data_IF_896071650657
#
_entry.id   IF_896071650657
#
_cell.length_a   1.000
_cell.length_b   1.000
_cell.length_c   1.000
_cell.angle_alpha   90.00
_cell.angle_beta   90.00
_cell.angle_gamma   90.00
#
_symmetry.space_group_name_H-M   'P 1'
#
loop_
_entity.id
_entity.type
_entity.pdbx_description
1 polymer ?
#
# COMPACT_ATOMS: atom_id res chain seq x y z
N UNK A 1 17.37 56.20 28.42
CA UNK A 1 16.37 56.16 27.55
C UNK A 1 16.35 55.68 26.49
N UNK A 2 17.52 56.42 25.51
CA UNK A 2 17.68 55.64 24.14
C UNK A 2 18.02 54.60 23.76
N UNK A 3 19.50 54.10 25.10
CA UNK A 3 20.32 52.65 25.02
C UNK A 3 19.23 51.15 24.77
N UNK A 4 17.85 51.81 26.16
CA UNK A 4 17.25 50.29 26.48
C UNK A 4 16.40 50.43 25.16
N UNK A 5 15.82 51.17 24.48
CA UNK A 5 14.93 50.90 23.06
C UNK A 5 15.45 50.13 21.98
N UNK A 6 16.97 50.76 21.92
CA UNK A 6 17.73 49.79 21.04
C UNK A 6 18.04 48.61 20.98
N UNK A 7 18.47 48.20 22.46
CA UNK A 7 18.44 46.86 22.86
C UNK A 7 17.08 46.18 23.03
N UNK A 8 15.96 46.99 23.16
CA UNK A 8 14.64 45.57 23.11
C UNK A 8 14.41 45.56 21.45
N UNK A 9 15.19 46.31 20.93
CA UNK A 9 15.12 46.40 19.08
C UNK A 9 15.69 45.35 18.55
N UNK A 10 16.97 45.17 18.77
CA UNK A 10 17.96 44.29 18.42
C UNK A 10 16.80 42.98 18.89
N UNK A 11 16.69 43.00 20.45
CA UNK A 11 16.60 41.53 20.81
C UNK A 11 15.14 41.11 20.26
N UNK A 12 13.92 42.21 19.74
CA UNK A 12 12.83 41.67 18.61
C UNK A 12 13.09 40.99 17.59
N UNK A 13 14.38 41.77 16.78
CA UNK A 13 14.82 41.24 15.26
C UNK A 13 15.65 40.01 15.35
N UNK A 14 16.55 39.87 16.48
CA UNK A 14 16.96 38.49 16.64
C UNK A 14 15.45 37.60 16.80
N UNK A 15 14.57 37.82 17.70
CA UNK A 15 13.42 36.69 17.82
C UNK A 15 13.06 36.57 16.41
N UNK A 16 12.84 37.63 15.33
CA UNK A 16 12.07 37.51 14.04
C UNK A 16 13.20 36.93 13.16
N UNK A 17 14.39 37.36 13.15
CA UNK A 17 15.51 36.17 12.72
C UNK A 17 15.29 35.07 12.87
N UNK A 18 15.38 34.52 13.99
CA UNK A 18 15.53 33.00 14.61
C UNK A 18 13.94 32.59 14.34
N UNK A 19 13.19 33.32 14.52
CA UNK A 19 11.24 32.71 13.68
C UNK A 19 11.47 32.71 12.01
N UNK A 20 11.90 33.44 11.34
CA UNK A 20 12.28 32.95 10.22
C UNK A 20 12.91 31.86 9.68
N UNK A 21 14.60 31.61 10.50
CA UNK A 21 14.69 30.12 10.57
C UNK A 21 14.67 29.10 10.65
N UNK A 22 13.52 29.06 11.72
CA UNK A 22 12.65 27.94 12.50
C UNK A 22 11.48 27.73 10.67
N UNK A 23 11.02 28.92 10.34
CA UNK A 23 9.78 28.80 9.40
C UNK A 23 10.70 28.20 7.96
N UNK A 24 11.84 28.48 7.89
CA UNK A 24 12.63 27.90 6.74
C UNK A 24 12.71 26.47 7.01
N UNK A 25 13.57 26.39 8.12
CA UNK A 25 14.10 24.65 8.46
C UNK A 25 12.72 23.59 8.61
N UNK A 26 11.13 24.14 8.82
CA UNK A 26 9.93 23.50 8.54
C UNK A 26 9.41 23.21 7.27
N UNK A 27 9.59 24.79 6.73
CA UNK A 27 8.71 24.51 5.35
C UNK A 27 9.85 23.07 4.70
N UNK A 28 11.46 23.36 5.10
CA UNK A 28 12.28 22.18 4.52
C UNK A 28 11.90 21.00 4.56
N UNK A 29 12.00 20.62 5.68
CA UNK A 29 11.15 19.16 6.43
C UNK A 29 9.78 18.59 5.44
N UNK A 30 8.90 19.69 5.98
CA UNK A 30 7.74 19.61 4.76
C UNK A 30 8.20 19.60 3.46
N UNK A 31 8.68 20.01 2.80
CA UNK A 31 8.63 19.79 1.63
C UNK A 31 9.62 18.55 1.37
N UNK A 32 11.06 17.86 2.32
CA UNK A 32 11.54 16.70 2.05
C UNK A 32 10.61 15.73 1.96
N UNK A 33 9.66 15.79 3.48
CA UNK A 33 8.47 14.70 3.41
C UNK A 33 7.16 14.93 2.82
N UNK A 34 6.78 15.78 1.92
CA UNK A 34 6.03 15.89 0.92
C UNK A 34 6.42 15.15 -0.35
N UNK A 35 7.65 15.21 -0.75
CA UNK A 35 8.74 14.82 -1.78
C UNK A 35 8.74 13.58 -1.97
N UNK A 36 9.29 12.49 -0.52
CA UNK A 36 9.09 11.36 -0.33
C UNK A 36 7.41 10.66 -0.33
N UNK A 37 6.88 11.09 0.10
CA UNK A 37 5.24 10.83 -0.45
C UNK A 37 4.95 10.99 -1.73
N UNK A 38 5.09 12.14 -2.20
CA UNK A 38 4.81 12.15 -3.22
C UNK A 38 5.63 11.17 -4.68
N UNK A 39 6.79 10.73 -4.27
CA UNK A 39 7.44 10.01 -4.87
C UNK A 39 7.27 8.64 -4.40
N UNK A 40 7.20 8.14 -3.17
CA UNK A 40 5.98 6.85 -2.97
C UNK A 40 4.58 7.02 -3.87
N UNK A 41 3.84 8.05 -3.25
CA UNK A 41 2.32 7.56 -4.11
C UNK A 41 2.34 7.80 -5.74
N UNK A 42 3.61 8.64 -6.50
CA UNK A 42 3.60 8.27 -7.27
C UNK A 42 3.95 7.20 -7.91
N UNK A 43 5.06 6.45 -7.13
CA UNK A 43 5.45 5.40 -7.76
C UNK A 43 4.54 4.03 -7.43
N UNK A 44 3.74 3.93 -6.32
CA UNK A 44 2.46 3.06 -6.66
C UNK A 44 1.21 3.53 -7.11
N UNK A 45 1.15 4.64 -7.57
CA UNK A 45 0.42 5.43 -8.55
C UNK A 45 0.61 4.66 -9.95
N UNK A 46 1.90 4.89 -10.38
CA UNK A 46 2.58 4.37 -11.78
C UNK A 46 2.37 2.78 -11.83
N UNK A 47 2.46 2.22 -10.42
CA UNK A 47 2.46 0.72 -10.58
C UNK A 47 1.25 0.09 -11.06
N UNK A 48 -0.04 0.88 -10.29
CA UNK A 48 -1.65 0.57 -10.59
C UNK A 48 -1.92 1.12 -12.03
N UNK A 49 -1.79 2.09 -12.02
CA UNK A 49 -1.73 2.89 -13.56
C UNK A 49 -1.31 1.72 -14.89
N UNK A 50 -0.02 1.35 -14.73
CA UNK A 50 0.61 0.05 -15.43
C UNK A 50 -0.09 -0.81 -15.92
N UNK A 51 -0.88 -1.35 -14.35
CA UNK A 51 -1.33 -2.82 -14.06
C UNK A 51 -2.86 -2.12 -14.65
N UNK A 52 -3.43 -1.13 -14.65
CA UNK A 52 -5.12 -0.85 -15.54
C UNK A 52 -4.86 -1.18 -16.87
N UNK A 53 -3.90 -0.18 -17.21
CA UNK A 53 -3.38 -0.12 -18.86
C UNK A 53 -3.18 -1.45 -18.85
N UNK A 54 -2.08 -2.63 -18.74
CA UNK A 54 -2.00 -3.77 -19.19
C UNK A 54 -3.70 -4.53 -19.15
N UNK A 55 -4.49 -4.19 -18.12
CA UNK A 55 -5.96 -4.79 -18.56
C UNK A 55 -6.75 -4.55 -19.21
N UNK A 56 -6.75 -3.13 -19.74
CA UNK A 56 -7.44 -2.79 -20.49
C UNK A 56 -6.87 -2.99 -22.35
N UNK A 57 -5.73 -3.28 -22.27
CA UNK A 57 -4.83 -3.32 -23.71
C UNK A 57 -5.60 -4.97 -23.74
N UNK A 58 -5.24 -6.01 -22.65
CA UNK A 58 -5.72 -7.22 -22.60
C UNK A 58 -7.30 -7.23 -22.90
N UNK A 59 -8.32 -6.54 -22.35
CA UNK A 59 -9.65 -6.37 -22.42
C UNK A 59 -9.74 -6.47 -24.16
N UNK A 60 -9.29 -5.31 -24.79
CA UNK A 60 -9.62 -4.76 -26.07
C UNK A 60 -8.84 -6.24 -27.03
N UNK A 61 -7.44 -6.97 -26.44
CA UNK A 61 -7.22 -7.88 -27.45
C UNK A 61 -8.16 -8.98 -27.38
N UNK A 62 -8.94 -9.22 -26.13
CA UNK A 62 -9.69 -10.62 -25.54
C UNK A 62 -11.50 -10.44 -26.66
N UNK A 63 -11.17 -8.97 -26.91
CA UNK A 63 -12.70 -8.31 -28.12
C UNK A 63 -11.97 -8.97 -29.26
N UNK A 64 -11.16 -9.11 -30.02
CA UNK A 64 -10.67 -8.86 -31.04
C UNK A 64 -10.37 -7.56 -31.38
N UNK A 65 -10.47 -6.60 -30.67
CA UNK A 65 -10.90 -5.04 -31.38
C UNK A 65 -9.58 -4.46 -31.01
N UNK A 66 -8.27 -4.89 -32.29
CA UNK A 66 -6.97 -5.17 -32.77
C UNK A 66 -7.01 -3.92 -32.60
N UNK A 67 -7.52 -2.96 -33.90
CA UNK A 67 -7.33 -1.57 -34.38
C UNK A 67 -7.24 -0.71 -32.42
N UNK A 68 -8.33 -0.92 -31.97
CA UNK A 68 -8.40 0.26 -30.57
C UNK A 68 -7.13 -0.35 -29.83
N UNK A 69 -6.95 -1.30 -29.62
CA UNK A 69 -5.80 -2.20 -28.83
C UNK A 69 -4.24 -1.68 -29.50
N UNK A 70 -4.28 -1.42 -30.78
CA UNK A 70 -3.12 -0.63 -31.54
C UNK A 70 -2.87 0.70 -31.26
N UNK A 71 -4.11 1.41 -31.32
CA UNK A 71 -4.68 2.72 -31.19
C UNK A 71 -3.76 3.09 -29.66
N UNK A 72 -4.37 2.28 -28.25
CA UNK A 72 -3.80 2.42 -27.42
C UNK A 72 -2.65 2.34 -26.87
N UNK A 73 -1.80 0.86 -27.59
CA UNK A 73 -0.81 0.86 -27.81
C UNK A 73 0.37 2.15 -28.19
N UNK A 74 0.23 2.72 -28.97
CA UNK A 74 0.91 3.81 -29.83
C UNK A 74 0.54 4.95 -28.58
N UNK A 75 -0.56 5.65 -28.46
CA UNK A 75 -0.66 6.07 -27.38
C UNK A 75 -0.08 6.57 -26.43
N UNK A 76 0.61 4.88 -25.66
CA UNK A 76 1.03 4.42 -24.88
C UNK A 76 2.65 5.03 -24.76
N UNK A 77 3.18 4.43 -25.93
CA UNK A 77 4.84 4.90 -26.52
C UNK A 77 4.85 6.13 -26.66
N UNK A 78 4.20 7.19 -26.58
CA UNK A 78 4.59 8.46 -26.81
C UNK A 78 5.09 9.31 -25.55
N UNK A 79 4.37 8.32 -24.88
CA UNK A 79 4.75 9.12 -22.97
C UNK A 79 6.08 8.26 -22.59
N UNK A 80 6.85 9.08 -22.15
CA UNK A 80 8.47 8.73 -22.07
C UNK A 80 8.05 7.24 -20.79
N UNK A 81 7.49 7.25 -19.65
CA UNK A 81 6.72 6.65 -18.66
C UNK A 81 6.32 5.18 -19.05
N UNK A 82 5.94 5.14 -19.83
CA UNK A 82 5.28 4.33 -21.18
C UNK A 82 5.77 3.17 -21.87
N UNK A 83 6.81 3.83 -22.43
CA UNK A 83 7.69 3.47 -23.41
C UNK A 83 7.98 1.98 -23.43
N UNK A 84 8.74 1.46 -22.31
CA UNK A 84 8.84 -0.08 -22.27
C UNK A 84 7.37 -1.13 -22.30
N UNK A 85 6.58 -0.07 -21.67
CA UNK A 85 5.46 -1.32 -21.22
C UNK A 85 4.65 -1.36 -22.78
N UNK A 86 4.83 -0.27 -23.54
CA UNK A 86 4.33 -0.17 -24.75
C UNK A 86 4.76 -0.96 -25.25
N UNK A 87 6.37 -1.50 -25.46
CA UNK A 87 6.94 -2.46 -26.36
C UNK A 87 6.49 -3.83 -25.97
N UNK A 88 6.36 -4.32 -24.84
CA UNK A 88 6.30 -4.94 -24.04
C UNK A 88 4.81 -5.48 -24.29
N UNK A 89 3.63 -4.77 -24.07
CA UNK A 89 2.01 -4.48 -24.71
C UNK A 89 2.16 -5.25 -26.28
N UNK A 90 3.02 -4.14 -27.47
CA UNK A 90 2.85 -4.49 -28.96
C UNK A 90 3.58 -6.12 -29.21
N UNK A 91 4.40 -6.56 -28.18
CA UNK A 91 4.99 -7.93 -28.44
C UNK A 91 3.63 -9.15 -28.34
N UNK A 92 3.09 -8.77 -27.31
CA UNK A 92 2.13 -9.57 -27.00
C UNK A 92 0.72 -9.75 -27.32
N UNK A 93 0.70 -8.75 -28.10
CA UNK A 93 -1.05 -8.31 -29.07
C UNK A 93 -0.07 -8.81 -30.01
N UNK A 94 1.00 -8.73 -30.88
CA UNK A 94 1.48 -8.99 -32.00
C UNK A 94 1.40 -11.03 -31.94
N UNK A 95 2.13 -11.42 -31.07
CA UNK A 95 1.79 -12.79 -30.60
C UNK A 95 0.71 -13.24 -30.63
N UNK A 96 -1.07 -12.73 -30.04
CA UNK A 96 -2.30 -12.68 -30.04
C UNK A 96 -2.82 -12.62 -30.99
N UNK A 97 -2.30 -12.20 -31.67
CA UNK A 97 -3.33 -11.48 -33.17
C UNK A 97 -2.83 -12.76 -33.97
N UNK A 98 -1.70 -13.39 -33.98
CA UNK A 98 -0.84 -13.98 -35.03
C UNK A 98 -1.73 -15.90 -34.90
N UNK A 99 -1.63 -15.58 -33.43
CA UNK A 99 -1.82 -17.09 -32.71
C UNK A 99 -3.74 -17.98 -33.41
N UNK A 100 -3.34 -18.99 -33.27
CA UNK A 100 -4.88 -19.78 -33.53
C UNK A 100 -5.38 -19.45 -32.04
N UNK A 101 -6.98 -19.85 -32.37
CA UNK A 101 -7.65 -19.91 -31.28
C UNK A 101 -7.15 -20.85 -29.96
N UNK A 102 -6.45 -22.14 -30.34
CA UNK A 102 -6.14 -22.47 -29.02
C UNK A 102 -5.32 -22.19 -28.68
N UNK A 103 -4.19 -21.44 -29.15
CA UNK A 103 -3.25 -20.80 -28.56
C UNK A 103 -3.31 -19.85 -27.86
N UNK A 104 -4.30 -18.78 -28.55
CA UNK A 104 -4.67 -17.50 -27.85
C UNK A 104 -5.76 -17.75 -26.76
N UNK A 105 -5.97 -19.49 -26.64
CA UNK A 105 -6.83 -19.54 -24.79
C UNK A 105 -5.60 -20.04 -24.26
N UNK A 106 -4.49 -20.43 -24.88
CA UNK A 106 -3.75 -20.97 -23.72
C UNK A 106 -3.17 -19.53 -23.14
N UNK A 107 -2.67 -18.39 -23.99
CA UNK A 107 -2.34 -17.22 -23.74
C UNK A 107 -3.10 -16.55 -22.27
N UNK A 108 -4.69 -16.48 -23.07
CA UNK A 108 -5.55 -16.17 -21.37
C UNK A 108 -5.05 -16.81 -20.74
N UNK A 109 -5.44 -18.11 -20.85
CA UNK A 109 -4.77 -18.93 -19.37
C UNK A 109 -3.67 -18.94 -18.64
N UNK A 110 -2.54 -18.49 -19.56
CA UNK A 110 -1.12 -18.48 -19.20
C UNK A 110 -1.02 -16.68 -18.05
N UNK A 111 -2.46 -16.19 -18.81
CA UNK A 111 -1.96 -14.52 -18.33
C UNK A 111 -3.06 -14.78 -16.75
N UNK A 112 -4.54 -15.65 -16.64
CA UNK A 112 -4.61 -15.58 -15.69
C UNK A 112 -3.84 -16.39 -14.54
N UNK A 113 -3.42 -17.42 -14.57
CA UNK A 113 -2.38 -18.00 -14.06
C UNK A 113 -1.30 -17.32 -13.20
N UNK A 114 -0.74 -15.91 -13.85
CA UNK A 114 -0.08 -14.95 -13.36
C UNK A 114 -0.72 -14.16 -12.56
N UNK A 115 -1.99 -13.40 -12.52
CA UNK A 115 -2.51 -12.88 -12.07
C UNK A 115 -3.18 -13.94 -10.75
N UNK A 116 -3.45 -15.30 -10.49
CA UNK A 116 -3.59 -15.82 -9.19
C UNK A 116 -2.14 -15.67 -8.77
N UNK A 117 -1.27 -15.74 -9.15
CA UNK A 117 0.10 -15.77 -8.91
C UNK A 117 0.22 -14.96 -7.94
N UNK A 118 0.33 -13.54 -8.43
CA UNK A 118 0.26 -12.34 -7.72
C UNK A 118 -0.46 -11.89 -6.92
N UNK A 119 -1.55 -12.61 -6.28
CA UNK A 119 -2.99 -12.43 -5.54
C UNK A 119 -4.21 -11.42 -6.39
N UNK A 120 -3.86 -11.31 -7.13
CA UNK A 120 -4.77 -10.40 -8.10
C UNK A 120 -6.19 -10.88 -8.72
N UNK A 121 -6.72 -11.26 -7.04
CA UNK A 121 -8.10 -12.07 -7.25
C UNK A 121 -9.28 -11.20 -7.94
N UNK A 122 -9.44 -10.02 -8.46
CA UNK A 122 -10.99 -9.59 -8.38
C UNK A 122 -10.60 -9.65 -9.88
N UNK A 123 -9.43 -9.03 -10.36
CA UNK A 123 -9.16 -9.20 -11.62
C UNK A 123 -9.06 -10.26 -12.68
N UNK A 124 -8.29 -11.82 -12.22
CA UNK A 124 -8.09 -12.87 -12.40
C UNK A 124 -9.80 -13.55 -12.15
N UNK A 125 -10.66 -12.98 -11.60
CA UNK A 125 -11.99 -13.08 -11.64
C UNK A 125 -12.89 -13.05 -12.22
N UNK A 126 -12.53 -11.42 -12.75
CA UNK A 126 -13.40 -10.93 -13.81
C UNK A 126 -12.97 -11.47 -15.17
N UNK A 127 -11.61 -12.28 -15.58
CA UNK A 127 -11.29 -12.29 -17.06
C UNK A 127 -11.48 -13.96 -17.20
N UNK A 128 -11.87 -14.76 -15.90
CA UNK A 128 -12.08 -15.93 -15.73
C UNK A 128 -13.66 -16.15 -16.17
N UNK A 129 -14.23 -15.31 -15.78
CA UNK A 129 -16.23 -15.05 -16.07
C UNK A 129 -15.93 -14.50 -17.81
N UNK A 130 -15.29 -13.67 -17.76
CA UNK A 130 -15.12 -13.62 -19.65
C UNK A 130 -14.77 -14.69 -20.47
N UNK A 131 -13.76 -15.30 -20.18
CA UNK A 131 -13.15 -16.32 -20.56
C UNK A 131 -14.48 -17.46 -21.00
N UNK A 132 -15.10 -18.00 -19.86
CA UNK A 132 -16.17 -18.97 -19.82
C UNK A 132 -17.47 -18.55 -20.39
N UNK A 133 -17.63 -17.03 -20.63
CA UNK A 133 -19.03 -16.12 -21.15
C UNK A 133 -18.58 -16.63 -22.79
N UNK A 134 -17.15 -16.30 -23.03
CA UNK A 134 -17.16 -16.48 -24.67
C UNK A 134 -16.82 -17.76 -25.11
N UNK A 135 -16.53 -19.07 -24.28
CA UNK A 135 -16.45 -20.20 -24.25
C UNK A 135 -16.85 -21.15 -23.23
N UNK A 136 -18.22 -21.01 -23.65
CA UNK A 136 -19.02 -22.10 -22.54
C UNK A 136 -19.02 -23.52 -22.65
N UNK A 137 -18.68 -24.17 -23.19
CA UNK A 137 -18.33 -25.46 -23.48
C UNK A 137 -16.60 -25.88 -23.42
N UNK A 138 -15.73 -24.90 -23.19
CA UNK A 138 -14.31 -25.05 -22.45
C UNK A 138 -14.17 -25.87 -20.83
N UNK A 139 -14.02 -27.09 -21.17
CA UNK A 139 -14.11 -27.48 -19.77
C UNK A 139 -12.74 -26.79 -18.73
N UNK A 140 -11.79 -26.49 -19.24
CA UNK A 140 -10.77 -25.43 -19.33
C UNK A 140 -10.87 -24.05 -18.08
N UNK A 141 -11.87 -23.43 -19.49
CA UNK A 141 -12.21 -22.03 -18.90
C UNK A 141 -13.28 -22.19 -17.14
N UNK A 142 -13.78 -23.31 -17.31
CA UNK A 142 -14.72 -24.06 -16.36
C UNK A 142 -13.94 -24.00 -14.60
N UNK A 143 -13.16 -25.06 -15.59
CA UNK A 143 -12.03 -25.64 -14.35
C UNK A 143 -11.52 -24.12 -13.40
N UNK A 144 -11.29 -23.19 -14.34
CA UNK A 144 -10.72 -21.75 -13.81
C UNK A 144 -11.10 -21.49 -12.24
N UNK A 145 -12.78 -21.30 -11.87
CA UNK A 145 -13.13 -21.05 -11.24
C UNK A 145 -12.92 -21.39 -9.97
N UNK A 146 -12.82 -23.26 -10.06
CA UNK A 146 -11.97 -24.03 -8.79
C UNK A 146 -10.93 -23.45 -8.69
N UNK A 147 -9.76 -23.31 -9.75
CA UNK A 147 -8.76 -23.06 -9.34
C UNK A 147 -8.17 -21.89 -8.39
N UNK A 148 -9.33 -21.16 -8.83
CA UNK A 148 -9.57 -19.42 -8.50
C UNK A 148 -9.70 -19.53 -7.13
N UNK A 149 -10.41 -20.20 -6.70
CA UNK A 149 -10.87 -20.88 -5.10
C UNK A 149 -9.97 -21.55 -4.03
N UNK A 150 -9.10 -22.77 -4.97
CA UNK A 150 -8.27 -22.85 -4.42
C UNK A 150 -6.96 -22.34 -3.80
N UNK A 151 -6.29 -21.73 -5.00
CA UNK A 151 -5.56 -20.63 -4.60
C UNK A 151 -5.93 -19.83 -3.44
N UNK A 152 -6.94 -19.29 -3.36
CA UNK A 152 -7.19 -18.50 -2.21
C UNK A 152 -7.67 -19.01 -1.09
N UNK A 153 -7.62 -20.42 -0.91
CA UNK A 153 -8.07 -21.17 0.29
C UNK A 153 -6.14 -21.70 0.60
N UNK A 154 -5.34 -22.03 -0.55
CA UNK A 154 -3.67 -21.93 -0.19
C UNK A 154 -3.20 -20.54 0.51
N UNK A 155 -3.42 -19.71 -0.55
CA UNK A 155 -3.10 -18.36 0.18
C UNK A 155 -3.49 -17.81 1.79
N UNK A 156 -5.07 -18.20 1.80
CA UNK A 156 -5.78 -18.12 3.64
C UNK A 156 -4.77 -19.61 4.35
N UNK A 157 -4.59 -20.37 4.14
CA UNK A 157 -3.72 -21.73 4.74
C UNK A 157 -2.40 -20.83 4.96
N UNK A 158 -1.59 -20.51 4.17
CA UNK A 158 -0.24 -19.78 4.50
C UNK A 158 -0.34 -18.97 5.43
N UNK A 159 -1.08 -17.72 5.10
CA UNK A 159 -1.13 -16.73 5.85
C UNK A 159 -1.56 -17.09 7.56
N UNK A 160 -2.50 -18.32 7.85
CA UNK A 160 -3.11 -18.51 9.11
C UNK A 160 -1.54 -19.34 9.53
N UNK A 161 -0.87 -19.98 8.84
CA UNK A 161 0.28 -20.48 9.33
C UNK A 161 1.65 -19.75 9.92
N UNK A 162 1.84 -18.82 8.67
CA UNK A 162 2.57 -17.40 9.10
C UNK A 162 2.19 -16.78 10.39
N UNK A 163 1.17 -16.98 10.69
CA UNK A 163 0.45 -15.59 11.67
C UNK A 163 0.51 -16.63 13.35
N UNK A 164 -0.01 -17.76 12.63
CA UNK A 164 0.58 -18.80 14.12
C UNK A 164 2.06 -18.79 14.46
N UNK A 165 2.94 -19.22 13.79
CA UNK A 165 4.11 -18.55 13.72
C UNK A 165 4.72 -17.17 14.22
N UNK A 166 3.94 -16.17 13.90
CA UNK A 166 4.49 -14.99 14.39
C UNK A 166 3.64 -15.10 15.71
N UNK A 167 2.46 -14.95 16.26
CA UNK A 167 2.39 -15.45 17.40
C UNK A 167 2.99 -16.02 18.41
N UNK A 168 3.74 -17.00 18.21
CA UNK A 168 4.61 -17.99 18.69
C UNK A 168 5.69 -17.20 19.15
N UNK A 169 6.12 -16.56 17.75
CA UNK A 169 7.39 -15.65 18.04
C UNK A 169 7.32 -14.26 18.96
N UNK A 170 5.77 -13.92 19.04
CA UNK A 170 5.83 -12.86 20.01
C UNK A 170 5.84 -11.50 18.72
N UNK A 171 6.07 -11.62 17.09
CA UNK A 171 6.41 -10.72 16.75
C UNK A 171 4.95 -10.60 16.47
N UNK A 172 4.96 -8.89 17.39
CA UNK A 172 3.55 -8.15 17.09
C UNK A 172 3.50 -7.26 15.68
N UNK A 173 4.57 -6.98 15.46
CA UNK A 173 4.47 -5.99 13.91
C UNK A 173 3.69 -7.41 12.92
N UNK A 174 4.33 -8.22 12.39
CA UNK A 174 4.48 -8.92 11.59
C UNK A 174 2.85 -9.89 11.92
N UNK A 175 2.46 -10.25 12.77
CA UNK A 175 1.50 -10.57 13.21
C UNK A 175 0.60 -9.72 12.57
N UNK A 176 0.12 -8.65 13.12
CA UNK A 176 -0.76 -7.70 12.34
C UNK A 176 -0.61 -7.11 11.30
N UNK A 177 0.46 -7.24 10.50
CA UNK A 177 0.47 -7.14 9.14
C UNK A 177 -0.38 -8.03 8.36
N UNK A 178 -0.18 -9.40 8.79
CA UNK A 178 -0.62 -10.30 8.25
C UNK A 178 -2.05 -10.60 8.88
N UNK A 179 -2.49 -10.12 9.54
CA UNK A 179 -4.16 -10.41 10.21
C UNK A 179 -4.63 -9.05 9.12
N UNK A 180 -4.20 -8.18 8.91
CA UNK A 180 -4.46 -7.09 7.74
C UNK A 180 -4.83 -8.08 6.53
N UNK A 181 -3.97 -8.53 5.97
CA UNK A 181 -3.87 -9.56 4.80
C UNK A 181 -5.03 -10.15 5.40
N UNK A 182 -5.41 -11.04 5.95
CA UNK A 182 -6.23 -12.93 6.35
C UNK A 182 -7.74 -12.08 6.19
N UNK A 183 -8.06 -10.61 6.92
CA UNK A 183 -9.43 -10.44 6.87
C UNK A 183 -10.09 -10.15 5.01
N UNK A 184 -9.18 -10.22 4.02
CA UNK A 184 -9.98 -10.11 2.94
C UNK A 184 -10.45 -11.81 2.65
N UNK A 185 -9.69 -12.69 3.39
CA UNK A 185 -9.76 -14.22 3.04
C UNK A 185 -10.97 -14.89 4.32
N UNK A 186 -11.15 -13.88 5.36
CA UNK A 186 -12.04 -14.84 6.33
C UNK A 186 -13.17 -14.91 6.59
N UNK A 187 -14.25 -15.81 7.11
CA UNK A 187 -15.45 -15.89 7.02
C UNK A 187 -15.99 -14.82 8.36
N UNK A 188 -17.50 -14.34 8.53
CA UNK A 188 -17.24 -14.16 9.92
C UNK A 188 -16.91 -14.92 10.87
N UNK A 189 -17.17 -16.40 10.74
CA UNK A 189 -17.32 -17.46 11.74
C UNK A 189 -15.52 -17.26 12.33
N UNK A 190 -14.80 -17.06 10.76
CA UNK A 190 -13.57 -17.64 11.12
C UNK A 190 -12.66 -16.34 12.21
N UNK A 191 -12.91 -14.93 11.43
CA UNK A 191 -13.05 -13.97 12.40
C UNK A 191 -13.08 -14.07 13.46
N UNK A 192 -14.42 -14.48 13.92
CA UNK A 192 -14.65 -14.72 15.54
C UNK A 192 -13.98 -15.58 16.22
N UNK A 193 -13.54 -16.43 15.09
CA UNK A 193 -12.33 -17.77 16.13
C UNK A 193 -10.62 -16.97 15.96
N UNK A 194 -10.53 -16.43 15.82
CA UNK A 194 -9.47 -15.57 15.88
C UNK A 194 -9.13 -14.24 16.44
N UNK A 195 -10.91 -13.86 17.00
CA UNK A 195 -10.84 -12.58 17.34
C UNK A 195 -9.82 -12.28 18.99
N UNK A 196 -9.98 -13.51 19.88
CA UNK A 196 -9.30 -13.34 20.84
C UNK A 196 -7.83 -13.22 20.76
N UNK A 197 -7.50 -13.83 20.47
CA UNK A 197 -5.78 -13.80 19.73
C UNK A 197 -5.03 -12.96 19.29
N UNK A 198 -6.37 -12.34 18.33
CA UNK A 198 -5.66 -10.68 17.48
C UNK A 198 -5.76 -9.79 18.57
N UNK A 199 -6.60 -9.77 19.79
CA UNK A 199 -6.89 -8.63 20.59
C UNK A 199 -6.10 -8.69 21.92
N UNK A 200 -5.06 -9.93 21.70
CA UNK A 200 -3.87 -9.96 22.59
C UNK A 200 -2.98 -9.38 22.30
N UNK A 201 -3.06 -9.54 20.68
CA UNK A 201 -1.98 -9.07 19.74
C UNK A 201 -1.67 -7.37 19.69
N UNK A 202 -2.66 -7.09 19.18
CA UNK A 202 -3.51 -5.45 19.44
C UNK A 202 -2.66 -5.16 21.02
N UNK A 203 -2.94 -5.40 21.76
CA UNK A 203 -2.68 -4.92 23.40
C UNK A 203 -1.20 -5.26 23.60
N UNK A 204 -0.69 -5.98 23.36
CA UNK A 204 0.74 -6.27 23.07
C UNK A 204 1.11 -4.92 22.15
N UNK A 205 1.04 -5.40 20.97
CA UNK A 205 1.30 -3.93 20.18
C UNK A 205 1.54 -2.69 20.63
N UNK A 206 0.48 -2.43 21.27
CA UNK A 206 0.39 -1.29 22.04
C UNK A 206 0.91 -0.79 23.41
N UNK A 207 0.98 -1.57 23.90
CA UNK A 207 1.62 -1.66 25.15
C UNK A 207 3.27 -1.84 24.50
N UNK A 208 3.88 -2.18 24.23
CA UNK A 208 5.51 -2.10 23.45
C UNK A 208 5.55 -0.93 23.31
N UNK A 209 3.95 -0.03 22.23
CA UNK A 209 4.55 0.90 21.51
C UNK A 209 4.16 1.91 22.99
N UNK A 210 3.70 1.79 23.94
CA UNK A 210 3.72 3.13 25.30
C UNK A 210 4.66 2.46 25.93
N UNK A 211 5.67 1.65 25.87
CA UNK A 211 7.14 1.67 26.41
C UNK A 211 8.32 2.13 25.83
N UNK A 212 8.02 1.97 24.67
CA UNK A 212 8.83 2.90 23.83
C UNK A 212 8.97 4.29 23.64
N UNK A 213 7.76 5.31 23.51
CA UNK A 213 7.12 6.06 23.86
C UNK A 213 7.49 6.81 25.22
N UNK A 214 7.50 6.25 26.14
CA UNK A 214 7.63 6.14 27.22
C UNK A 214 9.06 6.41 28.30
N UNK A 215 10.01 5.53 27.52
CA UNK A 215 11.27 5.52 27.19
C UNK A 215 11.96 6.78 26.59
N UNK A 216 11.64 6.75 25.47
CA UNK A 216 11.66 8.38 23.91
C UNK A 216 11.83 9.11 25.07
N UNK A 217 10.48 9.53 25.68
CA UNK A 217 10.29 10.62 26.66
C UNK A 217 10.78 11.05 27.76
N UNK A 218 11.83 9.82 28.08
CA UNK A 218 12.36 9.65 29.36
C UNK A 218 13.72 10.53 29.29
N UNK A 219 13.87 9.64 28.14
CA UNK A 219 15.32 9.86 27.71
C UNK A 219 15.57 11.27 26.47
N UNK A 220 14.54 12.08 26.87
CA UNK A 220 14.34 12.98 25.62
C UNK A 220 14.49 13.16 24.54
N UNK A 221 14.42 12.47 23.93
CA UNK A 221 14.76 11.64 22.64
C UNK A 221 13.58 11.95 21.95
N UNK A 222 12.88 13.68 22.06
CA UNK A 222 11.78 13.87 21.48
C UNK A 222 11.25 13.28 19.54
N UNK A 223 12.30 13.79 18.88
CA UNK A 223 12.33 12.97 17.59
C UNK A 223 11.37 11.89 17.83
N UNK A 224 12.16 10.35 18.31
CA UNK A 224 11.44 9.39 18.77
C UNK A 224 10.03 9.11 19.23
N UNK A 225 10.37 9.94 20.35
CA UNK A 225 8.97 10.02 21.40
C UNK A 225 7.48 10.75 20.21
N UNK A 226 7.53 11.36 19.04
CA UNK A 226 6.88 12.11 18.34
C UNK A 226 6.56 11.08 17.11
N UNK A 227 7.47 10.16 16.55
CA UNK A 227 7.12 9.33 15.36
C UNK A 227 6.58 8.36 15.79
N UNK A 228 6.72 7.73 17.46
CA UNK A 228 5.83 6.63 17.84
C UNK A 228 4.77 7.01 18.74
N UNK A 229 4.68 8.40 18.83
CA UNK A 229 3.22 9.08 19.11
C UNK A 229 2.27 9.18 17.90
N UNK A 230 2.73 9.76 16.94
CA UNK A 230 1.87 9.29 15.44
C UNK A 230 1.46 7.49 14.96
N UNK A 231 2.37 6.76 15.10
CA UNK A 231 2.16 5.51 15.07
C UNK A 231 0.98 4.97 15.84
N UNK A 232 0.96 5.33 17.22
CA UNK A 232 0.11 4.87 18.12
C UNK A 232 -1.42 5.46 17.61
N UNK A 233 -1.14 6.82 17.63
CA UNK A 233 -2.43 7.56 16.87
C UNK A 233 -2.84 6.96 15.11
N UNK A 234 -1.85 6.77 14.67
CA UNK A 234 -2.68 6.25 13.61
C UNK A 234 -3.37 4.80 13.67
N UNK A 235 -2.48 3.88 13.98
CA UNK A 235 -2.76 2.73 14.26
C UNK A 235 -3.74 2.65 15.01
N UNK A 236 -3.92 3.37 16.44
CA UNK A 236 -4.68 2.67 17.59
C UNK A 236 -5.98 3.92 18.04
N UNK A 237 -5.99 4.73 16.83
CA UNK A 237 -6.65 5.87 17.25
C UNK A 237 -7.73 5.78 18.31
N UNK A 238 -9.23 4.86 18.64
CA UNK A 238 -9.46 4.90 19.76
C UNK A 238 -9.36 3.95 21.12
N UNK A 239 -7.35 4.35 21.03
CA UNK A 239 -7.05 3.37 22.80
C UNK A 239 -7.34 4.80 23.37
N UNK A 240 -7.36 4.67 24.56
CA UNK A 240 -6.74 5.70 25.72
C UNK A 240 -5.65 6.55 25.77
N UNK A 241 -4.97 5.82 25.50
CA UNK A 241 -3.17 5.99 25.25
C UNK A 241 -2.90 7.46 24.18
N UNK A 242 -3.85 7.05 22.76
CA UNK A 242 -3.92 8.05 21.34
C UNK A 242 -4.84 9.09 21.77
N UNK A 243 -5.30 8.74 22.85
CA UNK A 243 -6.45 10.28 22.55
C UNK A 243 -5.57 11.25 24.00
N UNK A 244 -4.62 10.47 24.95
CA UNK A 244 -3.92 11.34 25.69
C UNK A 244 -2.92 11.98 24.92
N UNK A 245 -2.15 11.09 24.07
CA UNK A 245 -0.75 11.55 23.49
C UNK A 245 -1.73 12.74 22.38
N UNK A 246 -2.59 12.73 21.25
CA UNK A 246 -2.99 13.80 20.85
C UNK A 246 -3.20 15.10 21.65
N UNK A 247 -3.71 15.19 22.76
CA UNK A 247 -4.05 16.03 23.58
C UNK A 247 -2.55 16.89 24.20
N UNK A 248 -1.20 16.22 24.07
CA UNK A 248 -0.02 16.54 24.37
C UNK A 248 1.19 16.65 23.20
N UNK A 249 0.73 16.20 21.47
CA UNK A 249 1.58 15.98 20.34
C UNK A 249 2.12 17.38 20.23
N UNK A 250 1.35 18.67 20.55
CA UNK A 250 1.76 19.56 20.02
C UNK A 250 2.82 20.39 21.11
N UNK A 251 3.02 19.76 22.58
CA UNK A 251 4.41 19.76 23.05
C UNK A 251 5.26 19.16 22.67
N UNK A 252 5.54 17.50 22.03
CA UNK A 252 6.00 17.01 21.73
C UNK A 252 6.77 17.70 20.20
N UNK A 253 6.01 18.22 19.56
CA UNK A 253 6.49 18.97 18.52
C UNK A 253 7.35 20.29 18.73
N UNK A 254 6.74 20.56 19.83
CA UNK A 254 7.87 22.22 20.18
C UNK A 254 9.30 21.49 20.64
N UNK A 255 9.12 20.36 21.59
CA UNK A 255 10.21 19.85 22.06
C UNK A 255 11.46 19.71 20.94
N UNK A 256 10.73 18.82 19.72
CA UNK A 256 11.59 18.60 18.56
C UNK A 256 12.49 19.91 17.91
N UNK A 257 11.81 20.66 18.03
CA UNK A 257 12.55 22.34 17.04
C UNK A 257 13.21 22.79 18.01
N UNK A 258 13.17 22.20 19.61
CA UNK A 258 14.27 23.28 20.07
C UNK A 258 15.78 22.06 20.48
#
# INVERSE_FOLDING_TARGET
MVLNAIEDQSGKLEKIAEGIERNRNELEQINQNTRISETAKTIAFRDVDRQALRESVFDKLHQQDFETTYEIIDELAFRTEYKDLAKELKEQADKYRDATDQEREAQVTSHIDKLLENHQWTVASAQIERLIWARPKSEKAIAMRQKLFDKKQERKKILLTAWDDAVKRQDTDRSLEILKELDHYLTPNEALALQEAARDVFRNKLHNLGVQFSLAVSEKRWARALEVARDITQNFPNSRMAIEIREKIDILERNVRQ
#
